data_IF_243075191712
#
_entry.id   IF_243075191712
#
_cell.length_a   1.000
_cell.length_b   1.000
_cell.length_c   1.000
_cell.angle_alpha   90.00
_cell.angle_beta   90.00
_cell.angle_gamma   90.00
#
_symmetry.space_group_name_H-M   'P 1'
#
loop_
_entity.id
_entity.type
_entity.pdbx_description
1 polymer ?
#
# COMPACT_ATOMS: atom_id res chain seq x y z
N UNK A 1 -5.66 13.29 84.44
CA UNK A 1 -6.29 13.12 82.97
C UNK A 1 -5.19 12.71 82.10
N UNK A 2 -5.30 12.41 81.10
CA UNK A 2 -3.82 12.43 79.98
C UNK A 2 -4.76 12.95 78.90
N UNK A 3 -4.27 13.50 77.92
CA UNK A 3 -5.20 13.74 77.07
C UNK A 3 -4.66 13.02 75.61
N UNK A 4 -6.16 12.42 75.11
CA UNK A 4 -5.69 11.48 73.67
C UNK A 4 -5.59 12.27 72.82
N UNK A 5 -4.69 11.75 71.76
CA UNK A 5 -4.23 12.48 70.87
C UNK A 5 -5.44 11.96 69.58
N UNK A 6 -5.59 12.93 68.54
CA UNK A 6 -6.41 12.30 67.07
C UNK A 6 -5.94 11.62 66.57
N UNK A 7 -6.71 10.77 65.57
CA UNK A 7 -5.90 9.79 65.10
C UNK A 7 -6.00 10.68 63.76
N UNK A 8 -5.32 10.72 62.80
CA UNK A 8 -5.30 11.20 61.71
C UNK A 8 -5.63 10.32 60.59
N UNK A 9 -6.39 10.34 59.90
CA UNK A 9 -7.45 9.80 59.01
C UNK A 9 -6.22 10.25 57.22
N UNK A 10 -5.54 9.47 57.14
CA UNK A 10 -5.03 9.75 55.73
C UNK A 10 -6.16 9.14 54.61
N UNK A 11 -6.16 10.30 54.25
CA UNK A 11 -7.37 10.07 52.82
C UNK A 11 -6.60 9.21 51.96
N UNK A 12 -6.59 8.38 51.26
CA UNK A 12 -5.96 7.93 50.56
C UNK A 12 -5.96 8.46 48.57
N UNK A 13 -5.16 9.81 48.42
CA UNK A 13 -5.12 10.70 47.41
C UNK A 13 -4.72 9.64 45.63
N UNK A 14 -4.68 8.55 46.22
CA UNK A 14 -4.53 7.68 44.75
C UNK A 14 -5.89 7.25 43.65
N UNK A 15 -7.36 7.44 44.52
CA UNK A 15 -8.44 7.31 44.00
C UNK A 15 -8.59 7.87 42.54
N UNK A 16 -8.24 9.22 42.17
CA UNK A 16 -8.57 10.38 41.02
C UNK A 16 -8.00 10.30 39.91
N UNK A 17 -6.23 9.31 39.78
CA UNK A 17 -5.57 8.71 38.86
C UNK A 17 -6.16 8.06 38.03
N UNK A 18 -6.60 6.95 38.71
CA UNK A 18 -6.57 5.99 38.56
C UNK A 18 -8.24 5.82 37.31
N UNK A 19 -9.26 6.43 38.10
CA UNK A 19 -10.45 7.08 37.22
C UNK A 19 -10.04 7.63 36.18
N UNK A 20 -8.88 8.73 36.12
CA UNK A 20 -8.79 9.84 34.84
C UNK A 20 -8.23 8.69 34.00
N UNK A 21 -7.17 8.16 34.24
CA UNK A 21 -6.83 7.27 33.40
C UNK A 21 -7.92 5.81 32.48
N UNK A 22 -8.80 5.64 33.34
CA UNK A 22 -10.14 4.92 32.46
C UNK A 22 -10.68 5.49 31.94
N UNK A 23 -10.92 6.98 31.94
CA UNK A 23 -11.62 7.85 31.27
C UNK A 23 -10.63 8.20 30.19
N UNK A 24 -9.95 8.45 30.12
CA UNK A 24 -8.85 8.81 28.99
C UNK A 24 -8.59 7.60 28.25
N UNK A 25 -8.63 6.33 28.79
CA UNK A 25 -8.66 5.17 27.64
C UNK A 25 -9.87 4.89 27.05
N UNK A 26 -10.83 4.40 27.95
CA UNK A 26 -12.18 4.72 27.44
C UNK A 26 -12.60 5.62 26.08
N UNK A 27 -12.15 6.92 26.35
CA UNK A 27 -12.44 7.93 25.17
C UNK A 27 -11.49 7.52 24.10
N UNK A 28 -10.04 7.27 23.95
CA UNK A 28 -9.13 6.72 23.17
C UNK A 28 -10.26 5.62 22.70
N UNK A 29 -10.72 4.34 23.19
CA UNK A 29 -11.07 3.13 22.59
C UNK A 29 -12.24 4.06 22.31
N UNK A 30 -13.42 4.71 22.29
CA UNK A 30 -14.34 5.21 21.68
C UNK A 30 -14.13 6.02 20.21
N UNK A 31 -13.00 7.15 20.29
CA UNK A 31 -12.63 7.84 19.30
C UNK A 31 -11.87 6.33 18.55
N UNK A 32 -11.07 5.41 18.81
CA UNK A 32 -10.47 4.05 17.85
C UNK A 32 -11.74 3.79 17.19
N UNK A 33 -12.84 3.39 17.47
CA UNK A 33 -14.57 2.92 17.47
C UNK A 33 -14.97 3.61 15.98
N UNK A 34 -15.43 5.22 16.66
CA UNK A 34 -15.55 5.90 15.69
C UNK A 34 -14.56 6.05 14.20
N UNK A 35 -12.90 5.91 14.83
CA UNK A 35 -12.54 6.24 13.51
C UNK A 35 -12.65 4.71 12.28
N UNK A 36 -12.76 3.72 12.85
CA UNK A 36 -12.96 2.90 12.47
C UNK A 36 -14.57 2.27 11.90
N UNK A 37 -15.11 2.61 12.20
CA UNK A 37 -16.20 2.95 11.41
C UNK A 37 -16.49 3.83 9.89
N UNK A 38 -15.60 5.16 10.78
CA UNK A 38 -15.43 6.33 9.46
C UNK A 38 -14.85 5.38 8.36
N UNK A 39 -13.72 4.64 8.40
CA UNK A 39 -12.80 4.25 7.86
C UNK A 39 -13.66 3.02 6.86
N UNK A 40 -14.54 2.08 7.41
CA UNK A 40 -15.33 1.24 6.68
C UNK A 40 -16.56 1.99 6.43
N UNK A 41 -17.07 2.85 6.33
CA UNK A 41 -17.66 3.91 5.39
C UNK A 41 -17.33 4.56 4.23
N UNK A 42 -15.56 5.06 4.14
CA UNK A 42 -15.03 5.62 3.34
C UNK A 42 -14.42 4.35 2.47
N UNK A 43 -14.12 3.16 3.15
CA UNK A 43 -14.06 2.34 2.19
C UNK A 43 -15.47 1.45 1.39
N UNK A 44 -16.26 1.45 2.23
CA UNK A 44 -17.62 0.83 1.36
C UNK A 44 -18.35 1.55 -0.15
N UNK A 45 -17.78 2.96 0.14
CA UNK A 45 -18.33 4.22 -0.71
C UNK A 45 -17.58 4.31 -1.79
N UNK A 46 -16.37 4.29 -1.02
CA UNK A 46 -15.50 3.99 -2.95
C UNK A 46 -15.14 2.24 -3.23
N UNK A 47 -15.58 1.56 -3.33
CA UNK A 47 -15.71 -0.02 -3.62
C UNK A 47 -16.42 0.19 -4.36
N UNK A 48 -17.81 0.46 -4.58
CA UNK A 48 -18.66 0.42 -5.56
C UNK A 48 -18.38 0.58 -6.54
N UNK A 49 -17.54 1.70 -7.23
CA UNK A 49 -17.33 2.16 -8.57
C UNK A 49 -15.85 1.73 -9.20
N UNK A 50 -15.44 0.47 -8.73
CA UNK A 50 -13.83 0.14 -9.10
C UNK A 50 -13.83 -1.11 -10.11
N UNK A 51 -12.76 -0.64 -10.99
CA UNK A 51 -12.28 -1.79 -11.81
C UNK A 51 -12.74 -3.09 -11.33
N UNK A 52 -12.71 -3.97 -12.37
CA UNK A 52 -12.97 -5.33 -12.13
C UNK A 52 -11.57 -5.86 -12.22
N UNK A 53 -10.80 -6.28 -11.17
CA UNK A 53 -9.15 -6.90 -11.47
C UNK A 53 -8.95 -8.20 -12.10
N UNK A 54 -9.78 -8.71 -12.40
CA UNK A 54 -9.97 -9.83 -13.57
C UNK A 54 -9.32 -9.76 -14.88
N UNK A 55 -9.20 -8.15 -15.35
CA UNK A 55 -9.19 -7.77 -16.38
C UNK A 55 -6.96 -7.75 -16.24
N UNK A 56 -6.66 -8.15 -15.17
CA UNK A 56 -5.28 -8.24 -14.69
C UNK A 56 -4.84 -9.16 -15.31
N UNK A 57 -5.60 -10.73 -15.28
CA UNK A 57 -4.97 -11.81 -15.22
C UNK A 57 -5.50 -12.37 -16.83
N UNK A 58 -5.41 -11.72 -17.64
CA UNK A 58 -5.94 -11.34 -19.14
C UNK A 58 -4.97 -10.32 -20.01
N UNK A 59 -4.25 -9.25 -18.81
CA UNK A 59 -3.13 -8.03 -19.59
C UNK A 59 -2.26 -8.91 -20.43
N UNK A 60 -2.07 -8.81 -21.74
CA UNK A 60 -1.47 -8.86 -22.88
C UNK A 60 -0.64 -7.44 -23.17
N UNK A 61 0.49 -6.87 -22.32
CA UNK A 61 1.31 -5.77 -22.80
C UNK A 61 1.34 -5.34 -24.27
N UNK A 62 0.74 -4.35 -24.81
CA UNK A 62 0.95 -4.48 -26.04
C UNK A 62 2.70 -4.44 -26.53
N UNK A 63 2.67 -5.13 -27.58
CA UNK A 63 4.13 -5.63 -28.04
C UNK A 63 3.99 -5.06 -29.02
N UNK A 64 5.61 -5.13 -29.45
CA UNK A 64 6.15 -4.89 -31.17
C UNK A 64 5.43 -5.80 -31.99
N UNK A 65 4.94 -5.14 -32.99
CA UNK A 65 4.46 -6.74 -34.24
C UNK A 65 5.42 -6.48 -35.22
N UNK A 66 6.07 -7.86 -35.24
CA UNK A 66 7.63 -7.69 -36.09
C UNK A 66 7.13 -8.09 -37.48
N UNK A 67 7.24 -7.39 -39.02
CA UNK A 67 7.10 -7.85 -40.08
C UNK A 67 8.35 -8.77 -40.97
N UNK A 68 7.72 -9.64 -41.76
CA UNK A 68 8.97 -10.42 -42.06
C UNK A 68 8.86 -10.15 -43.75
N UNK A 69 9.65 -10.27 -44.49
CA UNK A 69 9.91 -10.65 -45.78
C UNK A 69 9.66 -12.48 -46.03
N UNK A 70 9.03 -12.63 -46.98
CA UNK A 70 9.24 -14.11 -47.53
C UNK A 70 10.45 -15.18 -47.28
N UNK A 71 11.71 -14.63 -46.53
CA UNK A 71 12.38 -14.88 -46.67
C UNK A 71 12.77 -15.25 -44.90
N UNK A 72 11.84 -14.60 -44.56
CA UNK A 72 12.57 -14.33 -42.82
C UNK A 72 12.96 -13.65 -42.28
N UNK A 73 13.58 -12.86 -43.51
CA UNK A 73 14.26 -11.26 -43.25
C UNK A 73 13.23 -10.14 -42.37
N UNK A 74 13.61 -9.36 -41.13
CA UNK A 74 12.74 -8.48 -40.51
C UNK A 74 12.87 -7.14 -41.60
N UNK A 75 11.64 -6.83 -41.79
CA UNK A 75 11.35 -5.50 -42.77
C UNK A 75 10.87 -4.33 -42.09
N UNK A 76 10.71 -4.51 -40.57
CA UNK A 76 10.35 -2.84 -40.17
C UNK A 76 9.38 -3.71 -38.50
N UNK A 77 9.60 -2.94 -38.09
CA UNK A 77 8.99 -3.21 -36.87
C UNK A 77 7.52 -1.86 -36.69
N UNK A 78 6.28 -2.63 -36.12
CA UNK A 78 5.30 -1.48 -35.72
C UNK A 78 4.73 -1.82 -33.74
N UNK A 79 4.62 -0.62 -33.51
CA UNK A 79 4.72 -0.49 -32.46
C UNK A 79 4.24 0.84 -32.29
N UNK A 80 3.13 1.06 -31.24
CA UNK A 80 3.12 2.27 -29.82
C UNK A 80 3.93 2.99 -29.33
N UNK A 81 4.66 1.38 -28.57
CA UNK A 81 6.05 1.93 -27.70
C UNK A 81 6.59 0.15 -27.77
N UNK A 82 7.57 0.43 -28.01
CA UNK A 82 8.69 -0.45 -28.35
C UNK A 82 8.92 -1.64 -27.23
N UNK A 83 8.09 -2.09 -26.42
CA UNK A 83 8.43 -2.87 -25.55
C UNK A 83 8.23 -4.79 -25.45
N UNK A 84 9.65 -5.14 -24.97
CA UNK A 84 9.76 -6.78 -24.95
C UNK A 84 9.13 -7.51 -24.03
N UNK A 85 7.54 -7.95 -23.78
CA UNK A 85 7.98 -8.74 -22.48
C UNK A 85 8.61 -10.16 -22.18
N UNK A 86 9.05 -10.22 -20.72
CA UNK A 86 10.08 -10.69 -20.03
C UNK A 86 9.35 -11.80 -19.46
N UNK A 87 9.01 -13.01 -19.34
CA UNK A 87 8.91 -13.57 -18.34
C UNK A 87 9.73 -13.90 -16.93
N UNK A 88 9.33 -13.50 -15.53
CA UNK A 88 9.84 -12.99 -14.37
C UNK A 88 10.50 -14.07 -14.19
N UNK A 89 10.83 -15.55 -14.54
CA UNK A 89 11.68 -16.52 -14.31
C UNK A 89 12.99 -16.48 -15.28
N UNK A 90 12.63 -15.46 -16.25
CA UNK A 90 14.24 -15.13 -17.24
C UNK A 90 14.31 -13.67 -16.93
N UNK A 91 14.04 -13.20 -16.14
CA UNK A 91 14.45 -11.82 -15.41
C UNK A 91 15.51 -12.43 -14.17
N UNK A 92 16.73 -11.78 -14.58
CA UNK A 92 17.98 -12.06 -13.70
C UNK A 92 17.67 -11.49 -12.08
N UNK A 93 17.87 -12.42 -11.22
CA UNK A 93 17.45 -12.42 -9.47
C UNK A 93 17.97 -10.92 -9.42
N UNK A 94 19.01 -10.97 -9.03
CA UNK A 94 19.60 -9.51 -8.87
C UNK A 94 18.99 -8.28 -9.72
N UNK A 95 18.21 -8.20 -10.55
CA UNK A 95 17.15 -6.92 -11.39
C UNK A 95 16.57 -6.84 -10.32
N UNK A 96 15.86 -8.07 -10.33
CA UNK A 96 14.33 -7.85 -9.12
C UNK A 96 14.17 -7.42 -8.10
N UNK A 97 15.48 -8.29 -7.43
CA UNK A 97 15.86 -7.50 -6.08
C UNK A 97 15.87 -6.30 -5.95
N UNK A 98 16.43 -5.66 -6.71
CA UNK A 98 16.86 -4.10 -6.91
C UNK A 98 15.50 -3.05 -7.34
N UNK A 99 14.97 -3.46 -7.80
CA UNK A 99 13.59 -2.94 -7.29
C UNK A 99 12.64 -3.27 -6.47
N UNK A 100 12.37 -4.34 -5.64
CA UNK A 100 12.21 -4.61 -4.60
C UNK A 100 12.68 -3.94 -3.44
N UNK A 101 13.92 -3.58 -3.59
CA UNK A 101 15.04 -3.11 -2.38
C UNK A 101 14.81 -1.30 -2.52
N UNK A 102 14.49 -1.36 -3.41
CA UNK A 102 13.99 0.37 -4.01
C UNK A 102 12.64 0.90 -3.42
N UNK A 103 11.81 0.33 -3.99
CA UNK A 103 10.19 0.76 -3.97
C UNK A 103 9.34 -0.19 -3.15
N UNK A 104 9.96 -1.40 -2.58
CA UNK A 104 8.70 -2.25 -1.66
C UNK A 104 9.72 -3.44 -1.17
N UNK A 105 10.91 -2.88 -0.02
CA UNK A 105 11.47 -4.26 0.55
C UNK A 105 10.86 -5.00 1.28
N UNK A 106 9.85 -5.11 1.41
CA UNK A 106 8.93 -5.76 2.57
C UNK A 106 8.17 -6.17 1.51
N UNK A 107 7.51 -6.44 0.18
CA UNK A 107 6.46 -6.65 -1.03
C UNK A 107 6.08 -8.32 -0.89
N UNK A 108 7.30 -9.35 -0.33
CA UNK A 108 7.01 -10.80 0.07
C UNK A 108 5.58 -10.69 1.53
N UNK A 109 5.60 -9.63 2.04
CA UNK A 109 5.14 -10.02 3.64
C UNK A 109 4.12 -9.08 3.81
N UNK A 110 3.71 -8.50 3.29
CA UNK A 110 2.45 -7.46 3.24
C UNK A 110 1.28 -8.05 2.12
N UNK A 111 -0.21 -7.51 2.82
CA UNK A 111 -1.06 -7.99 1.84
C UNK A 111 -1.39 -6.66 1.07
N UNK A 112 -0.19 -5.88 -0.04
CA UNK A 112 -1.22 -4.75 -0.75
C UNK A 112 -0.79 -3.76 -0.26
N UNK A 113 -0.30 -3.66 1.28
CA UNK A 113 -0.44 -2.10 1.82
C UNK A 113 1.10 -2.29 3.41
N UNK A 114 2.19 -1.65 2.83
CA UNK A 114 2.96 -2.06 4.17
C UNK A 114 2.69 -0.46 4.93
N UNK A 115 2.17 -1.57 6.21
CA UNK A 115 1.83 -0.69 7.65
C UNK A 115 3.13 0.36 7.97
N UNK A 116 4.46 -0.64 7.93
CA UNK A 116 4.88 -0.91 8.63
C UNK A 116 6.08 0.16 7.73
N UNK A 117 5.98 0.26 6.75
CA UNK A 117 6.58 1.34 5.91
C UNK A 117 6.18 2.26 5.80
N UNK A 118 4.71 2.27 5.83
CA UNK A 118 4.19 4.03 6.01
C UNK A 118 4.77 4.24 7.25
N UNK A 119 4.50 3.55 8.62
CA UNK A 119 4.99 4.77 10.01
C UNK A 119 6.14 5.32 9.47
N UNK A 120 7.62 4.06 9.22
CA UNK A 120 8.95 4.46 8.75
C UNK A 120 8.94 5.48 8.24
N UNK A 121 8.08 5.53 7.02
CA UNK A 121 8.29 6.75 6.15
C UNK A 121 7.64 8.16 6.75
N UNK A 122 6.78 7.79 7.46
CA UNK A 122 6.32 9.52 8.21
C UNK A 122 7.54 9.65 9.09
N UNK A 123 7.77 8.63 9.58
CA UNK A 123 8.70 9.29 11.11
C UNK A 123 10.10 9.74 9.97
N UNK A 124 10.49 9.27 8.96
CA UNK A 124 11.94 9.27 8.15
C UNK A 124 11.10 10.74 8.26
N UNK A 125 10.29 11.07 7.06
CA UNK A 125 10.13 12.18 6.66
C UNK A 125 9.61 13.75 7.73
N UNK A 126 9.12 13.44 8.79
CA UNK A 126 9.48 14.26 9.81
C UNK A 126 10.28 14.86 10.48
N UNK A 127 11.75 13.50 10.74
CA UNK A 127 12.82 14.17 11.06
C UNK A 127 13.78 14.72 9.90
N UNK A 128 13.17 14.71 8.72
CA UNK A 128 14.01 15.21 7.55
C UNK A 128 12.89 17.00 6.97
N UNK A 129 12.36 16.55 7.56
CA UNK A 129 11.71 18.00 7.25
C UNK A 129 10.90 18.32 5.79
N UNK A 130 10.98 17.13 4.93
CA UNK A 130 10.84 17.08 3.82
C UNK A 130 9.94 15.42 3.39
N UNK A 131 9.54 15.55 2.14
CA UNK A 131 9.31 14.23 1.64
C UNK A 131 10.65 13.29 0.79
N UNK A 132 11.16 12.45 1.93
CA UNK A 132 12.13 11.64 1.57
C UNK A 132 12.38 10.62 1.43
N UNK A 133 10.78 9.89 1.76
CA UNK A 133 10.63 8.72 0.95
C UNK A 133 9.17 8.43 0.53
N UNK A 134 9.13 7.50 -0.27
CA UNK A 134 7.83 7.52 -0.93
C UNK A 134 7.22 6.45 0.19
N UNK A 135 6.07 5.83 -0.14
CA UNK A 135 5.24 4.53 1.03
C UNK A 135 4.67 3.92 0.31
N UNK A 136 4.44 3.94 -1.48
CA UNK A 136 3.41 3.33 -2.16
C UNK A 136 4.18 1.55 -2.22
N UNK A 137 3.38 0.87 -1.91
CA UNK A 137 3.79 -0.62 -2.39
C UNK A 137 3.85 -0.88 -3.98
N UNK A 138 4.77 -1.97 -4.08
CA UNK A 138 4.78 -2.14 -5.72
C UNK A 138 2.76 -2.70 -6.12
N UNK A 139 2.56 -3.40 -5.28
CA UNK A 139 0.84 -3.57 -5.79
C UNK A 139 0.09 -2.84 -6.00
N UNK A 140 0.26 -1.76 -5.12
CA UNK A 140 -0.24 -0.45 -5.06
C UNK A 140 -0.07 0.53 -6.65
N UNK A 141 1.38 -0.03 -7.40
CA UNK A 141 1.58 0.69 -8.31
C UNK A 141 1.03 0.50 -9.66
N UNK A 142 0.84 -0.99 -9.65
CA UNK A 142 0.18 -2.48 -10.42
C UNK A 142 -1.14 -1.40 -10.30
N UNK A 143 -2.07 -1.36 -9.45
CA UNK A 143 -3.54 -0.95 -9.21
C UNK A 143 -3.79 0.75 -9.65
N UNK A 144 -2.56 1.65 -9.50
CA UNK A 144 -2.26 2.58 -9.70
C UNK A 144 -2.34 3.04 -11.74
N UNK A 145 -1.27 2.21 -12.33
CA UNK A 145 -0.62 1.73 -13.61
C UNK A 145 -1.96 1.63 -14.64
N UNK A 146 -2.66 -0.01 -14.10
CA UNK A 146 -3.37 -0.52 -14.77
C UNK A 146 -4.57 -0.44 -14.58
N UNK A 147 -5.62 0.27 -13.57
CA UNK A 147 -7.13 0.06 -13.02
C UNK A 147 -7.32 1.35 -12.96
N UNK A 148 -6.05 2.53 -12.98
CA UNK A 148 -6.56 4.11 -12.56
C UNK A 148 -6.24 4.93 -13.68
N UNK A 149 -7.33 6.15 -13.58
CA UNK A 149 -6.90 7.41 -14.28
C UNK A 149 -5.62 7.85 -13.91
N UNK A 150 -4.46 8.82 -14.42
CA UNK A 150 -4.02 9.70 -14.00
C UNK A 150 -4.00 10.51 -13.20
N UNK A 151 -4.80 11.30 -12.87
CA UNK A 151 -5.43 12.11 -12.01
C UNK A 151 -4.77 11.85 -10.67
N UNK A 152 -3.81 12.90 -10.11
CA UNK A 152 -3.22 13.04 -8.56
C UNK A 152 -4.32 13.94 -7.90
N UNK A 153 -5.27 12.65 -7.19
CA UNK A 153 -5.92 13.15 -6.08
C UNK A 153 -6.01 12.38 -5.19
N UNK A 154 -6.34 12.47 -3.91
CA UNK A 154 -6.92 11.90 -2.64
C UNK A 154 -7.62 10.53 -2.66
N UNK A 155 -8.83 10.86 -3.96
CA UNK A 155 -9.73 9.50 -3.96
C UNK A 155 -9.34 8.79 -4.65
N UNK A 156 -8.09 8.95 -5.72
CA UNK A 156 -7.34 8.48 -6.45
C UNK A 156 -6.65 7.17 -5.81
N UNK A 157 -5.89 7.77 -4.30
CA UNK A 157 -4.97 7.19 -3.57
C UNK A 157 -5.85 6.63 -2.45
N UNK A 158 -7.07 6.42 -2.53
CA UNK A 158 -7.89 5.42 -1.59
C UNK A 158 -8.12 4.37 -2.60
N UNK A 159 -8.81 4.55 -3.48
CA UNK A 159 -8.95 3.37 -4.33
C UNK A 159 -7.90 2.50 -4.97
N UNK A 160 -6.49 3.16 -5.26
CA UNK A 160 -5.34 2.33 -4.98
C UNK A 160 -5.06 1.43 -4.06
N UNK A 161 -5.78 1.90 -3.17
CA UNK A 161 -5.28 1.25 -1.32
C UNK A 161 -6.59 -0.17 -1.76
N UNK A 162 -7.69 0.34 -1.91
CA UNK A 162 -8.59 -0.83 -2.11
C UNK A 162 -8.38 -2.03 -3.39
N UNK A 163 -7.97 -0.94 -4.28
CA UNK A 163 -7.24 -2.03 -5.30
C UNK A 163 -6.45 -3.02 -5.14
N UNK A 164 -5.47 -2.53 -4.26
CA UNK A 164 -3.78 -3.77 -4.03
C UNK A 164 -4.56 -4.34 -3.19
N UNK A 165 -5.73 -3.94 -2.28
CA UNK A 165 -5.81 -5.32 -1.37
C UNK A 165 -6.74 -6.81 -2.46
N UNK A 166 -7.54 -6.29 -3.52
CA UNK A 166 -8.43 -7.06 -4.50
C UNK A 166 -7.29 -7.51 -5.43
N UNK A 167 -5.95 -6.77 -5.64
CA UNK A 167 -5.11 -7.88 -6.48
C UNK A 167 -4.47 -8.72 -5.61
N UNK A 168 -4.17 -8.34 -4.53
CA UNK A 168 -3.43 -9.54 -3.58
C UNK A 168 -4.81 -10.59 -3.60
N UNK A 169 -5.73 -10.56 -3.40
CA UNK A 169 -6.49 -12.10 -3.10
C UNK A 169 -6.89 -12.54 -4.25
N UNK A 170 -6.79 -11.97 -5.51
CA UNK A 170 -6.98 -12.54 -6.73
C UNK A 170 -5.52 -12.92 -7.76
N UNK A 171 -4.32 -12.57 -6.99
CA UNK A 171 -3.16 -12.93 -7.55
C UNK A 171 -1.88 -13.31 -7.15
N UNK A 172 -0.93 -14.07 -6.94
CA UNK A 172 0.18 -14.11 -6.17
C UNK A 172 1.45 -13.60 -6.79
N UNK A 173 2.44 -13.39 -5.74
CA UNK A 173 3.46 -12.16 -5.32
C UNK A 173 4.34 -12.47 -6.64
N UNK A 174 3.97 -13.23 -7.32
CA UNK A 174 4.85 -13.77 -8.69
C UNK A 174 4.32 -12.62 -9.56
N UNK A 175 3.30 -12.80 -9.73
CA UNK A 175 2.21 -12.46 -11.02
C UNK A 175 2.26 -11.02 -10.93
N UNK A 176 2.01 -10.39 -9.79
CA UNK A 176 2.03 -9.38 -9.20
C UNK A 176 3.56 -8.05 -9.81
N UNK A 177 4.54 -9.37 -9.11
CA UNK A 177 5.77 -8.51 -9.52
C UNK A 177 6.52 -8.57 -11.06
N UNK A 178 5.95 -9.42 -12.04
CA UNK A 178 6.00 -9.63 -13.21
C UNK A 178 4.90 -8.63 -14.01
N UNK A 179 3.92 -7.92 -13.61
CA UNK A 179 3.18 -7.36 -14.07
C UNK A 179 3.77 -5.88 -13.61
N UNK A 180 4.49 -5.72 -12.62
CA UNK A 180 5.09 -4.53 -12.48
C UNK A 180 6.25 -4.22 -12.85
N UNK A 181 7.17 -5.01 -13.41
CA UNK A 181 8.12 -5.38 -13.98
C UNK A 181 8.20 -5.07 -15.26
N UNK A 182 6.72 -5.12 -16.06
CA UNK A 182 6.77 -5.58 -17.48
C UNK A 182 5.80 -4.40 -17.92
N UNK A 183 5.16 -3.52 -16.51
CA UNK A 183 4.50 -2.15 -16.66
C UNK A 183 5.29 -1.18 -17.00
N UNK A 184 6.84 -1.27 -16.03
CA UNK A 184 7.70 0.39 -15.81
C UNK A 184 8.09 0.67 -18.02
N UNK A 185 7.61 2.25 -17.70
CA UNK A 185 8.17 2.72 -18.81
C UNK A 185 8.78 3.78 -18.69
N UNK A 186 9.84 3.64 -19.13
CA UNK A 186 11.09 4.49 -19.41
C UNK A 186 10.67 5.78 -20.20
#
# INVERSE_FOLDING_TARGET
TTPTRPRATGGSRFGGASTFLKRLLGLGVVLAVLGMIGMAGVFSYFSGDLPTVEALGEYEPPTVTVVYDAKGRVLGEIYEKRRYVIPLDAMPEHLQNAFLAAEDANFWTHDGIDVGGIFRAVLRNLAKGKKAQGASTITQQVARNFLLTREKTFVRKIREVILAQRVEEAFDKEHILYLYLNSLVY
#
